data_IF_260115133269
#
_entry.id   IF_260115133269
#
_cell.length_a   1.000
_cell.length_b   1.000
_cell.length_c   1.000
_cell.angle_alpha   90.00
_cell.angle_beta   90.00
_cell.angle_gamma   90.00
#
_symmetry.space_group_name_H-M   'P 1'
#
loop_
_entity.id
_entity.type
_entity.pdbx_description
1 polymer ?
#
# COMPACT_ATOMS: atom_id res chain seq x y z
N UNK A 1 -7.80 20.03 -5.51
CA UNK A 1 -6.60 19.34 -4.43
C UNK A 1 -5.89 20.68 -4.20
N UNK A 2 -5.35 20.86 -2.67
CA UNK A 2 -4.16 22.28 -2.62
C UNK A 2 -3.01 21.48 -2.40
N UNK A 3 -1.98 22.64 -3.03
CA UNK A 3 -0.30 21.99 -2.75
C UNK A 3 -0.09 21.67 -1.05
N UNK A 4 0.72 21.33 -0.77
CA UNK A 4 0.90 20.40 0.38
C UNK A 4 2.36 21.17 0.65
N UNK A 5 3.04 21.67 1.68
CA UNK A 5 4.17 21.93 1.76
C UNK A 5 5.44 20.89 1.36
N UNK A 6 6.53 20.98 1.22
CA UNK A 6 8.14 20.31 1.16
C UNK A 6 7.95 20.01 2.40
N UNK A 7 8.38 18.43 2.38
CA UNK A 7 8.18 17.16 3.11
C UNK A 7 6.95 16.57 3.57
N UNK A 8 5.94 17.27 3.36
CA UNK A 8 4.87 16.39 3.92
C UNK A 8 4.39 15.49 2.51
N UNK A 9 3.43 14.62 3.49
CA UNK A 9 3.08 13.49 2.23
C UNK A 9 1.48 14.15 1.75
N UNK A 10 1.13 13.73 0.41
CA UNK A 10 0.11 14.13 -0.52
C UNK A 10 -0.28 13.06 -1.63
N UNK A 11 -1.04 13.42 -2.25
CA UNK A 11 -1.30 12.67 -3.34
C UNK A 11 -0.58 13.72 -4.25
N UNK A 12 0.29 12.54 -5.11
CA UNK A 12 1.04 13.36 -6.44
C UNK A 12 -0.05 13.51 -7.51
N UNK A 13 0.16 14.41 -8.14
CA UNK A 13 -0.87 14.68 -9.34
C UNK A 13 0.01 15.53 -10.20
N UNK A 14 -0.22 15.21 -11.40
CA UNK A 14 0.35 15.66 -13.01
C UNK A 14 -0.62 16.47 -13.41
N UNK A 15 0.00 17.59 -14.06
CA UNK A 15 -0.62 18.61 -14.72
C UNK A 15 -0.44 18.34 -16.22
N UNK A 16 -1.51 18.48 -16.69
CA UNK A 16 -1.41 18.25 -18.45
C UNK A 16 -2.67 18.49 -19.09
N UNK A 17 -2.76 18.04 -20.91
CA UNK A 17 -3.23 18.09 -21.52
C UNK A 17 -3.84 16.83 -22.08
N UNK A 18 -5.13 16.48 -21.51
CA UNK A 18 -5.44 15.16 -21.99
C UNK A 18 -5.63 14.82 -23.89
N UNK A 19 -5.16 13.77 -23.51
CA UNK A 19 -5.22 13.18 -25.21
C UNK A 19 -3.80 13.79 -25.65
N UNK A 20 -2.85 14.35 -25.29
CA UNK A 20 -1.60 14.66 -25.47
C UNK A 20 -0.19 14.98 -25.00
N UNK A 21 -0.16 15.07 -23.24
CA UNK A 21 0.27 15.02 -22.81
C UNK A 21 0.01 14.35 -21.42
N UNK A 22 -1.46 13.94 -20.95
CA UNK A 22 -2.19 13.08 -20.09
C UNK A 22 -2.83 11.80 -21.26
N UNK A 23 -2.93 10.88 -20.18
CA UNK A 23 -3.93 10.39 -20.93
C UNK A 23 -5.53 10.60 -21.32
N UNK A 24 -5.82 10.49 -22.22
CA UNK A 24 -7.31 10.96 -22.60
C UNK A 24 -8.29 10.44 -21.78
N UNK A 25 -7.91 9.15 -21.46
CA UNK A 25 -9.23 8.57 -20.52
C UNK A 25 -8.92 6.85 -20.39
N UNK A 26 -9.64 6.52 -19.29
CA UNK A 26 -9.90 5.12 -19.16
C UNK A 26 -10.57 4.36 -20.62
N UNK A 27 -10.18 3.09 -21.04
CA UNK A 27 -11.19 2.77 -22.04
C UNK A 27 -12.79 2.07 -21.52
N UNK A 28 -13.78 2.95 -21.77
CA UNK A 28 -14.99 2.30 -21.70
C UNK A 28 -15.59 2.75 -20.19
N UNK A 29 -14.56 3.40 -19.58
CA UNK A 29 -14.96 3.65 -18.27
C UNK A 29 -14.80 5.44 -17.88
N UNK A 30 -15.74 6.36 -18.28
CA UNK A 30 -16.02 7.63 -18.53
C UNK A 30 -16.04 7.99 -16.60
N UNK A 31 -16.54 7.13 -15.59
CA UNK A 31 -16.48 7.55 -14.47
C UNK A 31 -15.24 7.45 -13.88
N UNK A 32 -14.35 6.24 -14.02
CA UNK A 32 -12.93 5.83 -13.73
C UNK A 32 -12.24 7.46 -14.69
N UNK A 33 -12.60 7.78 -15.17
CA UNK A 33 -11.76 8.84 -15.92
C UNK A 33 -12.23 10.32 -15.11
N UNK A 34 -13.49 10.40 -14.85
CA UNK A 34 -14.13 11.59 -14.24
C UNK A 34 -13.35 11.92 -12.58
N UNK A 35 -13.35 10.42 -12.03
CA UNK A 35 -12.59 10.45 -10.91
C UNK A 35 -10.57 10.91 -10.65
N UNK A 36 -10.50 10.76 -11.85
CA UNK A 36 -8.44 10.52 -12.11
C UNK A 36 -8.53 11.95 -12.77
N UNK A 37 -8.79 12.27 -13.58
CA UNK A 37 -8.71 13.84 -14.37
C UNK A 37 -9.80 15.15 -13.94
N UNK A 38 -9.21 15.68 -13.53
CA UNK A 38 -10.36 16.98 -12.93
C UNK A 38 -10.34 17.79 -14.15
N UNK A 39 -11.72 18.35 -14.05
CA UNK A 39 -11.79 19.40 -15.51
C UNK A 39 -10.47 20.61 -15.60
N UNK A 40 -9.22 21.24 -14.44
CA UNK A 40 -8.55 21.86 -14.72
C UNK A 40 -7.35 21.27 -15.29
N UNK A 41 -7.42 19.77 -15.69
CA UNK A 41 -6.37 19.27 -16.49
C UNK A 41 -5.30 18.74 -15.12
N UNK A 42 -5.87 18.09 -14.23
CA UNK A 42 -5.22 17.42 -12.78
C UNK A 42 -5.06 16.06 -13.19
N UNK A 43 -4.08 15.21 -13.28
CA UNK A 43 -4.29 14.17 -12.91
C UNK A 43 -4.36 13.39 -11.92
N UNK A 44 -4.62 12.74 -11.29
CA UNK A 44 -4.63 11.98 -9.69
C UNK A 44 -4.17 10.83 -10.17
N UNK A 45 -2.83 10.66 -9.66
CA UNK A 45 -1.85 9.11 -10.02
C UNK A 45 -2.48 8.06 -8.72
N UNK A 46 -3.22 8.82 -7.40
CA UNK A 46 -3.65 7.31 -6.58
C UNK A 46 -2.35 6.92 -5.80
N UNK A 47 -1.49 7.64 -5.97
CA UNK A 47 -0.16 7.07 -5.62
C UNK A 47 0.12 8.56 -4.57
N UNK A 48 1.21 8.32 -2.89
CA UNK A 48 0.96 9.12 -2.20
C UNK A 48 2.92 9.04 -2.26
N UNK A 49 2.96 10.78 -2.05
CA UNK A 49 4.21 10.79 -1.85
C UNK A 49 4.64 12.22 -1.09
N UNK A 50 6.05 12.43 -1.34
CA UNK A 50 6.42 14.35 -0.55
C UNK A 50 7.55 14.59 -1.80
N UNK A 51 8.04 15.65 -1.49
CA UNK A 51 8.74 16.65 -2.42
C UNK A 51 9.71 17.42 -1.13
N UNK A 52 11.20 17.06 -1.24
CA UNK A 52 11.82 17.69 -0.30
C UNK A 52 11.96 19.09 -0.79
N UNK A 53 12.63 19.81 0.01
CA UNK A 53 13.00 21.42 -0.53
C UNK A 53 13.96 21.59 -1.71
N UNK A 54 14.42 20.23 -1.98
CA UNK A 54 15.40 20.21 -3.66
C UNK A 54 14.75 20.06 -4.81
N UNK A 55 13.09 19.72 -4.27
CA UNK A 55 12.31 19.49 -5.31
C UNK A 55 12.30 18.29 -6.13
N UNK A 56 12.80 17.57 -5.14
CA UNK A 56 12.99 15.54 -5.54
C UNK A 56 11.66 15.13 -5.18
N UNK A 57 10.33 14.14 -5.79
CA UNK A 57 9.64 13.09 -5.01
C UNK A 57 10.27 12.25 -4.65
N UNK A 58 9.80 11.80 -3.50
CA UNK A 58 9.76 10.52 -3.16
C UNK A 58 8.71 10.03 -3.21
N UNK A 59 8.56 8.96 -3.64
CA UNK A 59 7.37 7.92 -3.11
C UNK A 59 7.05 7.06 -1.96
N UNK A 60 5.69 6.91 -1.50
CA UNK A 60 5.37 6.67 -0.06
C UNK A 60 4.56 5.10 0.03
N UNK A 61 3.27 5.02 -1.01
CA UNK A 61 2.78 4.14 -1.01
C UNK A 61 1.59 5.05 -2.28
N UNK A 62 0.76 3.35 -2.39
CA UNK A 62 -0.23 3.68 -3.07
C UNK A 62 -1.24 4.32 -2.13
N UNK A 63 -2.67 5.47 -2.32
CA UNK A 63 -3.32 5.74 -1.73
C UNK A 63 -4.38 4.46 -1.35
N UNK A 64 -4.66 3.41 -1.96
CA UNK A 64 -5.60 2.04 -1.34
C UNK A 64 -4.68 1.03 -0.77
N UNK A 65 -3.25 1.53 -0.43
CA UNK A 65 -2.55 0.52 0.48
C UNK A 65 -1.94 0.99 1.45
N UNK A 66 -2.64 2.57 1.83
CA UNK A 66 -2.64 3.25 3.25
C UNK A 66 -3.62 2.70 3.87
N UNK A 67 -3.11 1.85 5.07
CA UNK A 67 -4.28 1.49 6.50
C UNK A 67 -4.02 2.21 8.03
N UNK A 68 -5.74 2.67 7.74
CA UNK A 68 -5.92 3.48 8.75
C UNK A 68 -5.84 2.72 10.05
N UNK A 69 -4.81 2.83 10.80
CA UNK A 69 -5.06 2.71 12.00
C UNK A 69 -5.00 3.61 13.69
N UNK A 70 -6.23 3.99 14.26
CA UNK A 70 -6.19 4.94 15.37
C UNK A 70 -5.56 6.42 15.17
N UNK A 71 -6.10 6.65 14.23
CA UNK A 71 -5.73 7.91 13.15
C UNK A 71 -4.65 8.03 13.05
N UNK A 72 -3.87 7.14 12.67
CA UNK A 72 -2.21 7.11 12.04
C UNK A 72 -2.54 6.34 10.79
N UNK A 73 -1.44 6.34 9.45
CA UNK A 73 -1.45 6.03 8.57
C UNK A 73 -0.21 5.18 8.20
N UNK A 74 -0.84 3.79 7.88
CA UNK A 74 0.43 2.91 8.07
C UNK A 74 0.47 2.71 6.67
N UNK A 75 1.53 2.47 6.36
CA UNK A 75 2.03 1.92 4.80
C UNK A 75 1.81 0.66 4.54
N UNK A 76 1.36 -0.11 4.02
CA UNK A 76 1.14 -1.39 3.47
C UNK A 76 2.76 -1.97 2.95
N UNK A 77 2.95 -1.44 2.13
CA UNK A 77 4.43 -1.59 1.62
C UNK A 77 5.64 -1.30 2.81
N UNK A 78 5.89 -0.52 3.51
CA UNK A 78 6.97 -0.29 4.17
C UNK A 78 6.75 -1.77 5.39
N UNK A 79 5.55 -2.49 6.35
CA UNK A 79 4.98 -2.81 6.55
C UNK A 79 5.59 -4.36 5.71
N UNK A 80 5.54 -4.62 4.92
CA UNK A 80 5.87 -5.92 3.25
C UNK A 80 7.20 -5.58 3.78
N UNK A 81 7.73 -4.53 3.33
CA UNK A 81 9.39 -4.38 3.20
C UNK A 81 10.18 -5.04 5.18
N UNK A 82 9.55 -4.40 5.95
CA UNK A 82 9.95 -5.38 7.10
C UNK A 82 9.85 -6.48 7.07
N UNK A 83 9.04 -7.25 6.72
CA UNK A 83 8.42 -8.67 6.77
C UNK A 83 9.65 -9.46 6.03
N UNK A 84 9.53 -8.93 4.71
CA UNK A 84 10.28 -9.66 3.47
C UNK A 84 12.09 -9.30 4.18
N UNK A 85 12.63 -8.64 5.09
CA UNK A 85 13.61 -9.07 6.06
C UNK A 85 13.59 -10.17 6.42
N UNK A 86 13.02 -10.74 6.70
CA UNK A 86 13.05 -12.94 7.98
C UNK A 86 13.21 -13.57 6.85
N UNK A 87 14.10 -14.06 7.38
CA UNK A 87 15.17 -15.16 6.69
C UNK A 87 14.11 -16.24 5.84
N UNK A 88 13.39 -16.59 6.66
CA UNK A 88 12.10 -17.44 6.36
C UNK A 88 10.91 -16.99 5.69
N UNK A 89 11.05 -15.65 5.32
CA UNK A 89 9.79 -15.19 4.49
C UNK A 89 9.95 -15.12 3.06
N UNK A 90 9.82 -15.93 2.27
CA UNK A 90 9.51 -15.71 0.96
C UNK A 90 9.21 -14.77 0.06
N UNK A 91 7.40 -14.56 0.39
CA UNK A 91 6.66 -13.28 0.04
C UNK A 91 5.54 -12.91 1.15
N UNK A 92 4.87 -11.81 1.01
CA UNK A 92 4.13 -11.47 1.68
C UNK A 92 3.25 -10.47 1.38
N UNK A 93 1.80 -10.33 1.69
CA UNK A 93 1.04 -8.88 1.54
C UNK A 93 0.58 -8.55 3.10
N UNK A 94 0.16 -7.25 2.62
CA UNK A 94 -0.57 -6.23 4.08
C UNK A 94 -1.62 -5.96 3.50
N UNK A 95 -2.67 -5.79 4.72
CA UNK A 95 -3.59 -5.38 3.90
C UNK A 95 -4.59 -4.74 5.48
N UNK A 96 -5.71 -3.52 5.24
CA UNK A 96 -6.24 -3.42 6.36
C UNK A 96 -7.47 -4.10 6.38
N UNK A 97 -7.83 -4.27 7.55
CA UNK A 97 -9.24 -4.86 7.64
C UNK A 97 -10.13 -4.41 8.55
N UNK A 98 -11.16 -4.35 8.74
CA UNK A 98 -12.12 -3.28 9.56
C UNK A 98 -12.03 -3.77 11.49
N UNK A 99 -11.78 -2.91 12.24
CA UNK A 99 -11.63 -2.97 13.36
C UNK A 99 -12.48 -2.12 13.83
N UNK A 100 -13.43 -2.52 15.02
CA UNK A 100 -14.25 -1.94 15.73
C UNK A 100 -14.20 -0.65 17.12
N UNK A 101 -12.35 -0.75 17.11
CA UNK A 101 -11.91 0.18 17.69
C UNK A 101 -10.91 1.14 17.20
N UNK A 102 -10.24 0.58 16.60
CA UNK A 102 -9.12 1.43 15.44
C UNK A 102 -9.14 1.31 14.58
N UNK A 103 -10.78 1.26 13.50
CA UNK A 103 -10.79 1.95 12.44
C UNK A 103 -10.25 0.65 11.44
N UNK A 104 -9.36 0.05 11.37
CA UNK A 104 -8.23 -0.55 10.89
C UNK A 104 -7.65 -1.28 11.87
N UNK A 105 -6.93 -2.66 11.64
CA UNK A 105 -6.12 -3.67 11.83
C UNK A 105 -5.19 -3.83 10.65
N UNK A 106 -3.66 -4.01 10.57
CA UNK A 106 -2.90 -4.59 10.08
C UNK A 106 -3.10 -6.03 9.96
N UNK A 107 -3.26 -6.75 9.03
CA UNK A 107 -3.25 -7.96 8.20
C UNK A 107 -2.01 -8.36 7.75
N UNK A 108 -1.11 -9.39 7.83
CA UNK A 108 -0.33 -9.93 7.17
C UNK A 108 -0.57 -11.03 6.79
N UNK A 109 -0.17 -11.72 5.65
CA UNK A 109 -0.28 -12.76 4.62
C UNK A 109 1.48 -13.10 4.45
N UNK A 110 1.77 -14.22 5.01
CA UNK A 110 3.56 -14.55 5.11
C UNK A 110 3.70 -16.31 3.77
N UNK A 111 4.35 -16.14 2.97
CA UNK A 111 4.43 -17.44 2.50
C UNK A 111 5.92 -17.72 2.72
N UNK A 112 6.14 -18.59 3.57
CA UNK A 112 7.97 -19.12 3.28
C UNK A 112 8.56 -19.68 2.77
N UNK A 113 9.75 -19.30 2.89
CA UNK A 113 10.63 -20.07 2.16
C UNK A 113 10.75 -21.30 2.29
N UNK A 114 10.77 -22.09 1.05
CA UNK A 114 10.24 -23.92 1.22
C UNK A 114 11.50 -24.51 2.04
N UNK A 115 11.16 -25.38 2.58
CA UNK A 115 12.20 -25.91 3.87
C UNK A 115 12.74 -25.24 4.80
N UNK A 116 11.95 -24.03 4.72
CA UNK A 116 12.28 -23.39 6.33
C UNK A 116 11.12 -23.26 7.03
N UNK A 117 10.55 -23.13 8.55
CA UNK A 117 9.95 -23.19 9.62
C UNK A 117 9.80 -21.99 9.91
N UNK A 118 8.81 -21.10 10.50
CA UNK A 118 9.16 -19.71 11.38
C UNK A 118 7.18 -19.87 12.27
N UNK A 119 7.40 -19.46 12.95
CA UNK A 119 6.16 -19.14 13.66
C UNK A 119 5.62 -17.41 13.42
N UNK A 120 4.35 -17.65 13.38
CA UNK A 120 3.85 -16.23 13.67
C UNK A 120 4.40 -15.37 14.70
N UNK A 121 4.34 -15.82 15.50
CA UNK A 121 4.91 -15.20 16.78
C UNK A 121 6.63 -14.42 16.39
N UNK A 122 7.25 -15.28 16.03
CA UNK A 122 8.33 -15.16 15.48
C UNK A 122 8.82 -14.10 14.25
N UNK A 123 8.25 -14.19 13.27
CA UNK A 123 7.91 -12.97 12.73
C UNK A 123 7.46 -11.80 12.77
N UNK A 124 6.33 -11.93 13.82
CA UNK A 124 6.09 -10.02 14.28
C UNK A 124 6.87 -10.02 14.95
N UNK A 125 7.31 -10.67 16.56
CA UNK A 125 8.94 -10.48 16.96
C UNK A 125 9.87 -9.32 16.13
N UNK A 126 9.84 -10.10 15.09
CA UNK A 126 11.23 -9.90 14.15
C UNK A 126 11.14 -8.38 13.51
N UNK A 127 9.28 -8.41 12.71
CA UNK A 127 9.07 -7.04 12.49
C UNK A 127 8.90 -5.82 13.71
N UNK A 128 8.30 -6.26 15.15
CA UNK A 128 8.62 -5.28 15.95
C UNK A 128 9.77 -4.52 16.53
N UNK A 129 10.47 -5.14 15.98
CA UNK A 129 12.62 -4.62 16.16
C UNK A 129 12.20 -3.62 14.93
N UNK A 130 11.81 -3.11 14.03
CA UNK A 130 11.87 -2.87 12.80
C UNK A 130 10.97 -1.83 12.54
N UNK A 131 9.97 -1.72 13.06
CA UNK A 131 8.40 -1.06 12.93
C UNK A 131 8.28 -0.24 14.35
N UNK A 132 7.49 0.88 14.17
CA UNK A 132 6.87 1.41 15.13
C UNK A 132 5.57 0.24 15.71
N UNK A 133 5.36 0.29 16.67
CA UNK A 133 3.89 -0.56 17.99
C UNK A 133 2.76 -0.62 16.90
N UNK A 134 2.67 0.68 16.28
CA UNK A 134 1.38 0.94 15.66
C UNK A 134 1.34 -0.01 14.24
N UNK A 135 2.73 0.00 13.74
CA UNK A 135 2.40 -0.41 11.75
C UNK A 135 2.67 -2.18 12.06
N UNK A 136 3.32 -2.32 13.75
CA UNK A 136 3.43 -4.21 13.97
C UNK A 136 1.62 -4.65 13.38
N UNK A 137 1.62 -5.76 12.64
CA UNK A 137 0.79 -6.86 12.47
C UNK A 137 0.19 -7.40 13.57
N UNK A 138 -1.17 -7.27 14.07
CA UNK A 138 -1.61 -7.46 14.86
C UNK A 138 -2.43 -9.23 14.43
N UNK A 139 -2.70 -9.27 13.40
CA UNK A 139 -3.19 -10.38 12.58
C UNK A 139 -2.29 -11.06 11.95
N UNK A 140 -1.56 -12.26 11.51
CA UNK A 140 -0.75 -12.90 10.64
C UNK A 140 -1.27 -13.94 10.46
N UNK A 141 -1.59 -14.46 8.82
CA UNK A 141 -1.93 -15.93 8.70
C UNK A 141 -0.36 -16.24 7.78
N UNK A 142 0.09 -17.34 8.05
CA UNK A 142 0.81 -18.39 7.00
C UNK A 142 0.56 -19.00 6.20
N UNK A 143 0.25 -19.02 5.28
CA UNK A 143 -0.56 -19.47 3.75
C UNK A 143 0.63 -19.91 2.80
N UNK A 144 0.44 -20.61 1.81
CA UNK A 144 1.09 -21.88 0.82
C UNK A 144 1.32 -20.98 -0.55
N UNK A 145 0.53 -19.98 -0.87
CA UNK A 145 0.74 -19.17 -1.76
C UNK A 145 -0.41 -17.77 -1.79
N UNK A 146 0.21 -17.00 -2.64
CA UNK A 146 -0.48 -15.25 -2.54
C UNK A 146 -1.08 -15.49 -3.75
N UNK A 147 -2.51 -14.80 -4.24
CA UNK A 147 -3.16 -15.01 -5.03
C UNK A 147 -2.27 -13.53 -6.12
N UNK A 148 -2.07 -13.81 -7.63
CA UNK A 148 -1.78 -13.14 -8.58
C UNK A 148 -2.19 -12.66 -9.67
N UNK A 149 -1.90 -11.57 -10.01
CA UNK A 149 -2.27 -11.21 -11.43
C UNK A 149 -2.01 -11.93 -12.62
N UNK A 150 -2.20 -11.90 -13.67
CA UNK A 150 -1.37 -12.46 -14.97
C UNK A 150 0.06 -11.91 -15.09
N UNK A 151 0.58 -11.10 -14.59
CA UNK A 151 1.15 -9.94 -14.35
C UNK A 151 2.51 -10.48 -13.10
N UNK A 152 2.05 -11.03 -12.67
CA UNK A 152 3.23 -12.07 -11.59
C UNK A 152 2.64 -10.50 -10.22
N UNK A 153 1.99 -9.70 -10.48
CA UNK A 153 1.71 -9.02 -8.93
C UNK A 153 0.35 -9.40 -7.86
N UNK A 154 0.85 -9.28 -6.57
CA UNK A 154 -0.08 -9.51 -5.85
C UNK A 154 -1.55 -8.62 -5.94
N UNK A 155 -2.75 -9.66 -5.68
CA UNK A 155 -3.95 -9.07 -6.23
C UNK A 155 -4.43 -9.09 -4.58
N UNK A 156 -3.67 -7.96 -4.13
CA UNK A 156 -4.44 -8.22 -2.73
C UNK A 156 -6.10 -8.07 -2.30
N UNK A 157 -6.98 -7.99 -3.20
CA UNK A 157 -8.52 -7.42 -3.34
C UNK A 157 -9.18 -8.54 -3.12
N UNK A 158 -8.22 -9.49 -3.84
CA UNK A 158 -8.79 -10.88 -3.68
C UNK A 158 -8.28 -11.32 -1.97
N UNK A 159 -7.86 -10.80 -1.26
CA UNK A 159 -7.43 -11.14 0.40
C UNK A 159 -8.61 -10.50 1.29
N UNK A 160 -9.16 -9.17 0.57
CA UNK A 160 -9.95 -8.82 1.35
C UNK A 160 -11.12 -9.27 1.47
N UNK A 161 -10.99 -10.66 0.80
CA UNK A 161 -12.57 -11.21 0.53
C UNK A 161 -12.11 -12.72 1.36
N UNK A 162 -11.40 -13.16 2.15
CA UNK A 162 -11.00 -14.53 2.76
C UNK A 162 -11.19 -14.21 4.08
N UNK A 163 -12.19 -13.05 4.75
CA UNK A 163 -12.22 -12.66 5.83
C UNK A 163 -13.88 -13.02 6.29
#
# INVERSE_FOLDING_TARGET
GRAVPPGTVGEIAVRGIPGISLMKGYYDDPEATARTVNGEGWYLSGDKGYRDEEGWFYFVDRKCNMIKRGGENVSATEVEDALLMHPAVAECAVIGVDDPVRDQAVKAFVVLVQGQAATVEEITRFAACRLADFKVPTLMEIVDELPHTSVGKVEKKLLCSLD
#
